data_IF_332759836670
#
_entry.id   IF_332759836670
#
_cell.length_a   1.000
_cell.length_b   1.000
_cell.length_c   1.000
_cell.angle_alpha   90.00
_cell.angle_beta   90.00
_cell.angle_gamma   90.00
#
_symmetry.space_group_name_H-M   'P 1'
#
loop_
_entity.id
_entity.type
_entity.pdbx_description
1 polymer ?
#
# COMPACT_ATOMS: atom_id res chain seq x y z
N UNK A 1 4.26 79.57 -69.65
CA UNK A 1 4.85 81.28 -69.71
C UNK A 1 6.36 81.24 -69.43
N UNK A 2 7.48 81.61 -70.20
CA UNK A 2 6.96 82.03 -71.74
C UNK A 2 7.91 81.72 -72.46
N UNK A 3 8.01 81.76 -73.46
CA UNK A 3 8.54 82.07 -74.63
C UNK A 3 9.42 83.29 -75.16
N UNK A 4 10.68 82.44 -75.19
CA UNK A 4 12.15 83.88 -76.11
C UNK A 4 12.65 83.28 -76.72
N UNK A 5 11.99 84.04 -77.75
CA UNK A 5 11.95 83.61 -79.34
C UNK A 5 13.63 84.29 -79.83
N UNK A 6 14.37 83.99 -80.24
CA UNK A 6 15.81 83.83 -80.94
C UNK A 6 15.77 84.87 -81.79
N UNK A 7 15.97 86.13 -81.61
CA UNK A 7 15.68 87.30 -82.98
C UNK A 7 17.43 87.08 -83.49
N UNK A 8 17.12 86.27 -85.20
CA UNK A 8 18.22 86.76 -85.53
C UNK A 8 17.88 88.12 -86.62
N UNK A 9 19.39 88.76 -86.36
CA UNK A 9 19.35 90.04 -87.41
C UNK A 9 19.78 89.55 -88.85
N UNK A 10 18.52 89.65 -89.92
CA UNK A 10 18.43 89.55 -90.90
C UNK A 10 19.48 90.64 -91.84
N UNK A 11 20.58 90.07 -91.83
CA UNK A 11 21.54 91.31 -92.85
C UNK A 11 21.46 91.33 -94.28
N UNK A 12 21.21 92.92 -94.86
CA UNK A 12 21.40 92.78 -96.12
C UNK A 12 22.13 92.31 -96.78
N UNK A 13 22.24 92.12 -98.37
CA UNK A 13 23.52 91.37 -99.02
C UNK A 13 24.03 92.17 -99.84
N UNK A 14 25.13 92.33 -99.61
CA UNK A 14 26.62 92.84 -99.66
C UNK A 14 27.03 92.73 -101.06
N UNK A 15 26.01 93.07 -102.19
CA UNK A 15 26.13 93.22 -103.54
C UNK A 15 26.25 94.64 -103.94
N UNK A 16 26.48 95.51 -104.50
CA UNK A 16 25.98 96.67 -105.14
C UNK A 16 24.72 96.77 -105.67
N UNK A 17 24.01 97.66 -104.89
CA UNK A 17 22.89 98.04 -105.64
C UNK A 17 21.60 96.77 -105.49
N UNK A 18 21.80 95.61 -104.49
CA UNK A 18 20.77 95.27 -103.81
C UNK A 18 20.50 94.70 -102.59
N UNK A 19 18.88 94.88 -102.45
CA UNK A 19 18.64 95.00 -100.67
C UNK A 19 17.86 93.46 -100.36
N UNK A 20 18.25 92.83 -100.97
CA UNK A 20 17.56 91.58 -100.60
C UNK A 20 18.02 90.94 -99.33
N UNK A 21 17.16 90.45 -98.23
CA UNK A 21 18.12 89.93 -97.08
C UNK A 21 19.40 88.53 -97.58
N UNK A 22 20.32 88.80 -96.43
CA UNK A 22 20.86 87.21 -96.89
C UNK A 22 20.78 86.20 -96.41
N UNK A 23 21.19 84.91 -97.07
CA UNK A 23 20.67 83.66 -96.40
C UNK A 23 21.18 83.31 -94.88
N UNK A 24 19.78 83.30 -94.32
CA UNK A 24 19.85 83.02 -93.04
C UNK A 24 20.88 81.63 -92.84
N UNK A 25 21.74 82.08 -91.50
CA UNK A 25 22.83 81.11 -90.71
C UNK A 25 21.93 79.76 -90.35
N UNK A 26 21.77 78.57 -91.05
CA UNK A 26 21.22 77.61 -90.02
C UNK A 26 22.24 77.10 -89.06
N UNK A 27 21.54 76.74 -88.37
CA UNK A 27 22.48 76.88 -86.44
C UNK A 27 23.26 75.72 -86.36
N UNK A 28 24.77 76.03 -87.50
CA UNK A 28 25.66 75.44 -87.17
C UNK A 28 26.89 76.35 -87.34
N UNK A 29 28.07 75.78 -86.58
CA UNK A 29 29.41 76.76 -86.11
C UNK A 29 30.39 77.65 -87.17
N UNK A 30 29.88 78.18 -88.08
CA UNK A 30 30.33 78.50 -89.47
C UNK A 30 30.31 80.15 -89.36
N UNK A 31 30.94 80.89 -90.05
CA UNK A 31 30.84 82.16 -90.55
C UNK A 31 29.67 82.63 -91.41
N UNK A 32 28.72 83.37 -90.82
CA UNK A 32 27.26 83.77 -91.48
C UNK A 32 27.56 84.32 -92.94
N UNK A 33 26.37 83.65 -94.07
CA UNK A 33 26.56 84.18 -95.28
C UNK A 33 26.69 85.80 -95.04
N UNK A 34 27.41 86.29 -96.62
CA UNK A 34 27.10 87.47 -96.66
C UNK A 34 26.17 88.30 -97.76
N UNK A 35 25.72 87.25 -98.60
CA UNK A 35 24.72 87.01 -100.03
C UNK A 35 23.38 86.68 -100.04
N UNK A 36 22.22 86.70 -100.85
CA UNK A 36 21.06 86.37 -100.61
C UNK A 36 21.43 85.17 -102.23
N UNK A 37 20.27 84.90 -101.74
CA UNK A 37 19.69 83.39 -102.58
C UNK A 37 19.80 83.40 -104.03
N UNK A 38 20.99 84.53 -104.65
CA UNK A 38 20.91 84.68 -106.00
C UNK A 38 22.39 84.44 -106.52
N UNK A 39 22.35 83.14 -107.19
CA UNK A 39 23.67 83.06 -107.90
C UNK A 39 24.72 84.19 -108.58
N UNK A 40 24.11 84.99 -109.27
CA UNK A 40 24.99 86.47 -109.74
C UNK A 40 25.34 87.28 -108.65
N UNK A 41 25.35 86.91 -107.11
CA UNK A 41 25.40 87.92 -106.16
C UNK A 41 26.28 87.06 -105.33
N UNK A 42 27.44 87.10 -105.44
CA UNK A 42 28.37 86.05 -104.75
C UNK A 42 29.47 87.00 -104.69
N UNK A 43 30.96 86.97 -103.63
CA UNK A 43 31.76 87.67 -104.18
C UNK A 43 32.72 88.24 -105.46
N UNK A 44 32.75 87.05 -106.53
CA UNK A 44 34.08 87.48 -106.92
C UNK A 44 33.03 88.44 -107.85
N UNK A 45 31.66 88.29 -108.07
CA UNK A 45 31.18 89.00 -108.95
C UNK A 45 30.94 90.56 -108.28
N UNK A 46 30.76 90.70 -107.10
CA UNK A 46 30.49 92.15 -105.89
C UNK A 46 31.86 92.99 -106.44
N UNK A 47 33.16 92.30 -106.52
CA UNK A 47 34.02 92.65 -106.94
C UNK A 47 34.60 93.53 -108.11
N UNK A 48 34.02 92.39 -108.97
CA UNK A 48 33.55 92.89 -110.65
C UNK A 48 32.87 94.21 -111.21
N UNK A 49 31.82 93.98 -109.98
CA UNK A 49 30.76 95.49 -110.17
C UNK A 49 31.70 96.57 -109.22
N UNK A 50 32.45 96.27 -108.20
CA UNK A 50 32.87 97.62 -108.00
C UNK A 50 34.16 98.36 -108.75
N UNK A 51 34.73 97.29 -109.32
CA UNK A 51 36.16 97.76 -109.95
C UNK A 51 35.33 98.28 -111.57
N UNK A 52 34.32 98.23 -112.06
CA UNK A 52 33.91 99.14 -113.00
C UNK A 52 33.36 99.87 -112.79
N UNK A 53 32.97 100.28 -111.71
CA UNK A 53 32.74 101.61 -110.87
C UNK A 53 33.80 103.08 -110.74
N UNK A 54 35.05 102.11 -110.47
CA UNK A 54 36.20 102.96 -110.16
C UNK A 54 37.05 102.96 -111.71
N UNK A 55 37.17 102.81 -113.10
CA UNK A 55 37.61 102.95 -114.01
C UNK A 55 37.29 103.59 -114.70
N UNK A 56 36.83 104.75 -114.46
CA UNK A 56 36.90 106.15 -115.31
C UNK A 56 37.58 107.39 -114.75
N UNK A 57 38.71 107.53 -115.08
CA UNK A 57 39.37 109.13 -115.11
C UNK A 57 39.97 109.52 -116.54
N UNK A 58 39.44 110.62 -117.00
CA UNK A 58 40.04 111.71 -118.40
C UNK A 58 40.51 112.89 -118.16
N UNK A 59 41.66 113.32 -118.12
CA UNK A 59 41.94 114.78 -117.84
C UNK A 59 43.16 115.19 -118.99
N UNK A 60 42.81 116.08 -120.68
CA UNK A 60 43.51 116.63 -120.68
C UNK A 60 45.08 116.52 -120.57
N UNK A 61 45.72 116.91 -121.87
CA UNK A 61 47.30 117.67 -121.72
C UNK A 61 47.02 118.14 -123.57
N UNK A 62 47.64 119.34 -123.53
CA UNK A 62 46.99 120.16 -124.11
C UNK A 62 48.39 120.40 -125.38
N UNK A 63 48.20 121.38 -126.28
CA UNK A 63 48.76 122.14 -127.30
C UNK A 63 50.16 122.25 -127.61
N UNK A 64 51.06 122.04 -128.20
CA UNK A 64 52.46 122.04 -128.21
C UNK A 64 52.91 123.49 -129.03
N UNK A 65 53.40 124.12 -128.44
CA UNK A 65 53.99 125.12 -129.49
C UNK A 65 55.79 125.42 -128.81
N UNK A 66 56.55 125.13 -129.20
CA UNK A 66 58.23 125.52 -128.84
C UNK A 66 59.52 124.55 -128.43
N UNK A 67 60.35 124.48 -128.36
CA UNK A 67 60.68 123.21 -127.59
C UNK A 67 61.81 123.48 -126.64
N UNK A 68 62.28 124.53 -126.58
CA UNK A 68 63.48 125.02 -125.72
C UNK A 68 63.32 125.04 -124.27
N UNK A 69 61.71 125.18 -123.74
CA UNK A 69 61.76 125.61 -122.64
C UNK A 69 60.68 123.98 -121.97
N UNK A 70 60.49 123.18 -122.52
CA UNK A 70 60.40 122.10 -122.06
C UNK A 70 61.57 120.98 -121.75
N UNK A 71 62.74 121.46 -122.55
CA UNK A 71 63.98 121.04 -121.47
C UNK A 71 64.00 121.18 -120.56
N UNK A 72 64.02 122.88 -119.96
CA UNK A 72 64.15 124.07 -118.61
C UNK A 72 62.61 122.91 -117.68
N UNK A 73 62.06 122.60 -118.29
CA UNK A 73 60.19 121.73 -117.59
C UNK A 73 61.11 120.90 -116.89
N UNK A 74 61.23 120.01 -117.82
CA UNK A 74 61.78 118.32 -117.51
C UNK A 74 62.94 118.52 -116.47
N UNK A 75 64.04 119.64 -116.48
CA UNK A 75 65.08 119.83 -115.45
C UNK A 75 64.72 120.41 -114.23
N UNK A 76 63.55 121.24 -114.25
CA UNK A 76 62.62 121.34 -112.98
C UNK A 76 62.17 119.51 -112.43
N UNK A 77 61.58 119.19 -112.77
CA UNK A 77 60.64 118.02 -112.89
C UNK A 77 61.59 117.03 -112.06
N UNK A 78 62.10 116.21 -112.65
CA UNK A 78 64.13 116.01 -112.09
C UNK A 78 64.52 116.70 -110.81
N UNK A 79 64.50 117.53 -111.00
CA UNK A 79 64.87 118.16 -109.48
C UNK A 79 64.14 118.27 -108.64
N UNK A 80 62.79 118.48 -108.76
CA UNK A 80 61.94 117.94 -108.36
C UNK A 80 61.65 116.54 -107.29
N UNK A 81 61.94 115.62 -108.45
CA UNK A 81 61.90 114.33 -108.09
C UNK A 81 63.30 114.07 -107.43
N UNK A 82 64.41 114.83 -107.08
CA UNK A 82 65.34 114.26 -107.20
C UNK A 82 65.20 114.67 -105.60
N UNK A 83 64.83 115.95 -105.19
CA UNK A 83 64.74 116.46 -103.90
C UNK A 83 63.66 115.47 -103.36
N UNK A 84 62.24 115.47 -103.79
CA UNK A 84 61.26 114.47 -103.37
C UNK A 84 62.29 113.23 -103.02
N UNK A 85 63.05 112.79 -103.59
CA UNK A 85 63.64 111.37 -102.98
C UNK A 85 65.17 111.68 -102.00
N UNK A 86 65.80 113.40 -101.77
CA UNK A 86 66.09 113.56 -100.76
C UNK A 86 65.61 113.47 -99.80
N UNK A 87 64.43 113.88 -99.65
CA UNK A 87 63.20 114.72 -98.59
C UNK A 87 62.73 113.07 -98.04
N UNK A 88 62.54 112.12 -99.00
CA UNK A 88 62.08 110.89 -98.49
C UNK A 88 63.50 110.17 -97.83
N UNK A 89 64.84 110.18 -98.13
CA UNK A 89 65.70 109.28 -97.58
C UNK A 89 65.90 110.09 -96.50
N UNK A 90 65.71 111.70 -96.38
CA UNK A 90 66.09 111.98 -95.22
C UNK A 90 64.82 111.55 -93.53
N UNK A 91 63.55 110.99 -94.69
CA UNK A 91 62.51 110.91 -93.51
C UNK A 91 63.13 109.32 -93.34
N UNK A 92 63.97 108.50 -94.46
CA UNK A 92 64.14 107.12 -94.01
C UNK A 92 65.04 107.39 -92.83
N UNK A 93 65.65 108.05 -93.11
CA UNK A 93 66.78 108.40 -92.04
C UNK A 93 66.32 108.60 -91.20
N UNK A 94 65.32 109.51 -90.85
CA UNK A 94 64.61 109.78 -89.26
C UNK A 94 64.03 109.04 -89.07
N UNK A 95 63.43 108.35 -89.82
CA UNK A 95 62.74 106.90 -89.16
C UNK A 95 63.61 105.70 -88.64
N UNK A 96 64.87 105.40 -89.40
CA UNK A 96 65.74 104.42 -88.76
C UNK A 96 66.98 105.24 -87.97
N UNK A 97 66.76 106.44 -87.67
CA UNK A 97 67.27 107.27 -86.34
C UNK A 97 66.61 107.03 -84.99
N UNK A 98 64.80 107.23 -85.38
CA UNK A 98 64.53 106.82 -84.66
C UNK A 98 64.13 105.55 -84.00
N UNK A 99 63.83 104.52 -84.96
CA UNK A 99 64.27 103.34 -84.87
C UNK A 99 65.13 102.79 -83.89
N UNK A 100 66.74 103.33 -84.33
CA UNK A 100 68.35 102.94 -83.38
C UNK A 100 68.20 103.58 -82.48
N UNK A 101 67.55 105.02 -82.02
CA UNK A 101 67.18 105.72 -81.08
C UNK A 101 66.42 104.92 -80.04
N UNK A 102 65.18 104.42 -80.04
CA UNK A 102 64.13 103.33 -79.39
C UNK A 102 65.15 101.93 -78.94
N UNK A 103 66.00 101.27 -80.33
CA UNK A 103 66.86 100.28 -79.75
C UNK A 103 67.82 100.42 -78.59
N UNK A 104 68.61 101.67 -78.85
CA UNK A 104 69.08 102.33 -78.07
C UNK A 104 69.12 102.95 -76.69
N UNK A 105 67.50 103.17 -76.20
CA UNK A 105 67.33 103.25 -75.13
C UNK A 105 67.41 102.44 -74.05
N UNK A 106 68.02 102.73 -73.01
CA UNK A 106 68.62 102.09 -72.01
C UNK A 106 67.33 101.47 -71.09
N UNK A 107 66.15 102.71 -70.79
CA UNK A 107 65.38 102.78 -70.11
C UNK A 107 64.13 101.84 -70.80
N UNK A 108 64.08 102.05 -71.96
CA UNK A 108 63.09 101.25 -72.38
C UNK A 108 63.36 99.88 -72.23
N UNK A 109 65.02 99.56 -72.62
CA UNK A 109 65.13 97.88 -71.80
C UNK A 109 65.24 97.46 -70.95
N UNK A 110 65.68 98.38 -69.92
CA UNK A 110 65.35 98.02 -68.47
C UNK A 110 63.96 97.71 -68.27
N UNK A 111 63.01 98.95 -68.82
CA UNK A 111 61.69 98.33 -68.34
C UNK A 111 60.93 96.97 -69.59
N UNK A 112 61.35 96.50 -70.15
CA UNK A 112 60.92 95.49 -70.76
C UNK A 112 61.56 94.47 -70.12
N UNK A 113 63.10 94.45 -69.69
CA UNK A 113 63.74 93.49 -68.96
C UNK A 113 62.63 93.33 -67.33
N UNK A 114 62.43 93.86 -66.78
CA UNK A 114 61.33 94.25 -65.51
C UNK A 114 60.23 93.97 -65.37
N UNK A 115 59.53 94.35 -66.95
CA UNK A 115 58.09 93.40 -67.30
C UNK A 115 58.25 92.34 -67.51
N UNK A 116 58.99 91.35 -68.39
CA UNK A 116 60.15 89.65 -68.64
C UNK A 116 60.14 89.37 -67.27
N UNK A 117 60.81 89.79 -66.28
CA UNK A 117 61.17 89.42 -65.05
C UNK A 117 60.01 88.84 -64.01
N UNK A 118 59.42 90.52 -64.07
CA UNK A 118 58.21 90.25 -63.22
C UNK A 118 57.05 89.92 -63.59
N UNK A 119 56.47 89.08 -64.84
CA UNK A 119 56.27 88.28 -65.30
C UNK A 119 56.60 86.97 -65.41
N UNK A 120 57.81 86.59 -65.54
CA UNK A 120 58.58 85.58 -64.84
C UNK A 120 58.50 84.85 -63.33
N UNK A 121 58.45 85.96 -62.80
CA UNK A 121 58.55 85.98 -61.44
C UNK A 121 57.11 85.25 -60.58
N UNK A 122 56.02 86.33 -61.63
CA UNK A 122 54.39 85.65 -61.22
C UNK A 122 54.64 84.30 -61.87
N UNK A 123 54.87 83.94 -62.97
CA UNK A 123 55.12 82.64 -63.52
C UNK A 123 55.61 81.55 -62.69
N UNK A 124 56.49 81.77 -62.16
CA UNK A 124 57.17 80.92 -61.55
C UNK A 124 56.27 80.92 -59.65
N UNK A 125 55.75 82.06 -59.06
CA UNK A 125 55.19 81.76 -57.93
C UNK A 125 53.32 81.44 -58.42
N UNK A 126 53.09 81.27 -59.36
CA UNK A 126 51.82 80.63 -60.04
C UNK A 126 51.67 79.20 -60.39
N UNK A 127 53.72 78.79 -60.78
CA UNK A 127 53.59 77.29 -61.01
C UNK A 127 54.00 76.36 -58.86
N UNK A 128 54.92 77.27 -58.10
CA UNK A 128 55.28 76.93 -56.98
C UNK A 128 53.48 76.46 -55.93
N UNK A 129 53.04 78.02 -56.22
CA UNK A 129 51.66 78.06 -55.66
C UNK A 129 50.54 76.86 -56.02
N UNK A 130 51.02 76.38 -57.10
CA UNK A 130 49.80 74.96 -57.91
C UNK A 130 50.74 73.87 -57.38
N UNK A 131 51.67 73.38 -57.29
CA UNK A 131 52.60 72.61 -56.75
C UNK A 131 52.43 72.55 -54.99
N UNK A 132 52.52 73.88 -54.29
CA UNK A 132 52.17 73.13 -52.65
C UNK A 132 51.01 72.93 -52.62
N UNK A 133 49.99 73.85 -53.47
CA UNK A 133 48.35 72.68 -53.59
C UNK A 133 48.23 71.63 -53.65
N UNK A 134 48.81 71.06 -54.87
CA UNK A 134 48.83 69.80 -55.51
C UNK A 134 49.23 68.76 -54.20
N UNK A 135 50.60 68.82 -53.59
CA UNK A 135 51.23 67.90 -52.53
C UNK A 135 50.42 68.36 -51.10
N UNK A 136 49.97 69.55 -50.87
CA UNK A 136 48.85 69.21 -49.64
C UNK A 136 47.86 68.46 -49.73
N UNK A 137 46.80 68.77 -51.16
CA UNK A 137 46.14 67.69 -51.51
C UNK A 137 46.27 66.07 -51.73
N UNK A 138 47.38 65.77 -52.17
CA UNK A 138 48.13 64.76 -52.13
C UNK A 138 47.82 63.85 -50.67
N UNK A 139 48.89 64.68 -49.62
CA UNK A 139 49.02 64.35 -48.24
C UNK A 139 47.75 64.56 -47.62
N UNK A 140 46.99 65.24 -47.97
CA UNK A 140 45.38 64.98 -47.50
C UNK A 140 44.61 63.65 -47.61
N UNK A 141 44.96 63.53 -49.27
CA UNK A 141 44.32 62.18 -49.65
C UNK A 141 45.20 61.04 -49.25
N UNK A 142 46.51 61.29 -48.97
CA UNK A 142 46.74 59.82 -48.54
C UNK A 142 46.38 60.10 -46.40
N UNK A 143 46.77 60.62 -45.87
CA UNK A 143 45.85 60.84 -44.41
C UNK A 143 44.59 60.58 -44.62
N UNK A 144 43.52 60.62 -45.29
CA UNK A 144 42.29 60.26 -44.90
C UNK A 144 42.29 58.69 -45.62
N UNK A 145 42.84 58.28 -46.47
CA UNK A 145 42.96 57.12 -46.81
C UNK A 145 43.24 55.99 -45.31
N UNK A 146 44.31 56.70 -44.93
CA UNK A 146 45.18 56.06 -43.67
C UNK A 146 44.30 56.08 -43.00
N UNK A 147 43.51 57.13 -42.52
CA UNK A 147 42.56 56.89 -41.30
C UNK A 147 41.47 55.57 -41.99
N UNK A 148 40.65 55.87 -43.39
CA UNK A 148 39.81 54.88 -43.62
C UNK A 148 40.19 53.53 -43.69
N UNK A 149 41.81 53.30 -43.65
CA UNK A 149 42.19 51.91 -43.91
C UNK A 149 42.35 51.52 -42.35
N UNK A 150 42.58 51.76 -41.24
CA UNK A 150 42.60 52.17 -40.05
C UNK A 150 40.61 52.09 -39.34
N UNK A 151 40.16 53.01 -39.56
CA UNK A 151 38.68 52.41 -39.61
C UNK A 151 38.09 50.87 -40.02
N UNK A 152 38.74 50.55 -41.17
CA UNK A 152 38.38 49.39 -41.86
C UNK A 152 38.88 48.20 -41.26
N UNK A 153 40.23 48.67 -40.45
CA UNK A 153 40.56 47.21 -39.59
C UNK A 153 39.94 47.22 -38.26
N UNK A 154 39.93 48.53 -37.58
CA UNK A 154 38.93 48.42 -36.25
C UNK A 154 38.01 48.08 -36.53
N UNK A 155 36.98 47.70 -37.74
CA UNK A 155 35.50 47.34 -37.90
C UNK A 155 35.69 46.07 -38.08
N UNK A 156 36.88 45.60 -38.54
CA UNK A 156 37.13 43.96 -39.07
C UNK A 156 37.12 43.67 -38.18
N UNK A 157 38.28 43.91 -36.80
CA UNK A 157 38.56 43.30 -35.79
C UNK A 157 37.62 42.97 -34.33
N UNK A 158 36.67 44.06 -34.59
CA UNK A 158 34.91 44.39 -33.80
C UNK A 158 34.29 43.18 -34.67
N UNK A 159 33.87 43.23 -35.94
CA UNK A 159 33.40 42.39 -36.65
C UNK A 159 33.76 40.67 -36.08
N UNK A 160 35.21 40.30 -36.00
CA UNK A 160 35.83 39.06 -35.95
C UNK A 160 35.53 38.91 -34.25
N UNK A 161 35.91 39.83 -33.54
CA UNK A 161 35.33 39.39 -32.22
C UNK A 161 33.78 38.93 -31.89
N UNK A 162 33.03 40.04 -32.37
CA UNK A 162 31.22 40.18 -31.94
C UNK A 162 31.39 38.24 -32.98
N UNK A 163 31.55 37.88 -34.11
CA UNK A 163 31.53 36.54 -34.82
C UNK A 163 31.80 35.38 -33.76
N UNK A 164 33.10 35.85 -33.18
CA UNK A 164 33.85 34.88 -32.14
C UNK A 164 32.90 34.67 -30.74
N UNK A 165 32.11 35.41 -30.44
CA UNK A 165 31.40 35.73 -29.30
C UNK A 165 30.29 34.76 -29.46
N UNK A 166 29.42 35.19 -30.71
CA UNK A 166 28.64 34.72 -30.95
C UNK A 166 27.92 32.87 -31.17
N UNK A 167 29.16 32.35 -31.62
CA UNK A 167 29.79 31.06 -32.06
C UNK A 167 30.30 30.43 -30.44
N UNK A 168 31.11 31.35 -29.27
CA UNK A 168 30.61 30.72 -28.18
C UNK A 168 29.24 30.78 -27.64
N UNK A 169 29.26 31.60 -27.68
CA UNK A 169 27.33 31.82 -26.64
C UNK A 169 26.56 30.06 -27.44
N UNK A 170 26.88 30.03 -29.26
CA UNK A 170 25.79 29.01 -29.93
C UNK A 170 26.44 27.51 -28.83
N UNK A 171 27.71 27.50 -28.72
CA UNK A 171 28.29 26.47 -28.24
C UNK A 171 28.02 26.47 -26.84
N UNK A 172 27.35 27.10 -25.56
CA UNK A 172 26.94 27.44 -24.25
C UNK A 172 25.85 26.69 -24.48
N UNK A 173 25.03 27.26 -24.83
CA UNK A 173 23.43 27.08 -25.69
C UNK A 173 23.09 25.71 -25.77
N UNK A 174 23.68 24.86 -27.29
CA UNK A 174 23.85 23.94 -27.50
C UNK A 174 24.04 22.88 -26.32
N UNK A 175 25.28 23.15 -25.21
CA UNK A 175 25.66 22.55 -24.46
C UNK A 175 24.74 22.46 -23.08
N UNK A 176 24.02 23.47 -22.91
CA UNK A 176 22.84 23.68 -22.11
C UNK A 176 21.83 22.67 -22.51
N UNK A 177 21.37 22.99 -23.77
CA UNK A 177 20.24 22.33 -24.51
C UNK A 177 20.58 20.44 -24.09
N UNK A 178 21.89 20.09 -24.75
CA UNK A 178 22.75 18.75 -23.74
C UNK A 178 22.41 18.11 -22.76
N UNK A 179 22.81 19.39 -21.73
CA UNK A 179 22.42 18.95 -20.83
C UNK A 179 21.38 18.57 -19.58
N UNK A 180 20.32 19.64 -20.42
CA UNK A 180 18.79 19.75 -20.16
C UNK A 180 18.09 18.44 -20.73
N UNK A 181 18.83 18.30 -21.66
CA UNK A 181 17.86 16.61 -22.18
C UNK A 181 18.90 15.27 -21.34
N UNK A 182 19.84 15.22 -21.05
CA UNK A 182 20.70 14.48 -20.13
C UNK A 182 19.61 14.66 -18.76
N UNK A 183 19.83 15.28 -18.45
CA UNK A 183 19.11 15.47 -16.87
C UNK A 183 17.69 15.30 -17.32
N UNK A 184 16.42 15.77 -18.03
CA UNK A 184 15.41 15.36 -18.49
C UNK A 184 15.51 13.61 -18.88
N UNK A 185 16.06 13.03 -19.39
CA UNK A 185 16.13 11.17 -19.58
C UNK A 185 16.36 10.69 -18.11
N UNK A 186 17.46 11.44 -17.35
CA UNK A 186 17.83 10.99 -16.19
C UNK A 186 16.45 10.75 -14.96
N UNK A 187 16.01 12.30 -15.14
CA UNK A 187 14.54 12.71 -14.43
C UNK A 187 13.19 11.15 -15.02
N UNK A 188 13.04 11.57 -15.98
CA UNK A 188 12.33 10.12 -16.63
C UNK A 188 12.47 8.37 -16.19
N UNK A 189 14.38 8.63 -15.99
CA UNK A 189 14.17 7.14 -15.61
C UNK A 189 14.21 6.73 -13.86
N UNK A 190 14.82 7.75 -13.37
CA UNK A 190 13.88 7.71 -12.21
C UNK A 190 12.68 7.97 -11.60
N UNK A 191 11.93 8.60 -12.37
CA UNK A 191 10.36 8.77 -12.05
C UNK A 191 9.26 6.86 -12.32
N UNK A 192 10.31 6.95 -13.39
CA UNK A 192 9.86 4.97 -13.92
C UNK A 192 10.07 3.92 -13.20
N UNK A 193 11.23 3.94 -12.31
CA UNK A 193 11.99 3.69 -11.17
C UNK A 193 11.23 3.61 -10.25
N UNK A 194 11.17 4.90 -9.62
CA UNK A 194 10.47 4.89 -8.40
C UNK A 194 8.87 4.50 -8.56
N UNK A 195 7.97 4.61 -9.75
CA UNK A 195 6.70 4.36 -10.02
C UNK A 195 6.45 2.58 -9.73
N UNK A 196 7.69 1.88 -10.44
CA UNK A 196 7.83 0.45 -10.60
C UNK A 196 8.20 -0.13 -8.82
N UNK A 197 8.68 0.60 -8.25
CA UNK A 197 9.45 0.08 -7.01
C UNK A 197 7.84 0.95 -5.97
N UNK A 198 7.15 1.45 -6.51
CA UNK A 198 5.94 1.42 -5.59
C UNK A 198 4.76 0.72 -6.06
N UNK A 199 4.65 0.38 -7.26
CA UNK A 199 3.50 -0.81 -7.41
C UNK A 199 4.15 -2.20 -6.93
N UNK A 200 5.58 -2.27 -6.85
CA UNK A 200 6.29 -3.88 -6.52
C UNK A 200 5.81 -3.71 -4.80
N UNK A 201 5.92 -2.75 -3.74
CA UNK A 201 5.80 -2.13 -2.64
C UNK A 201 4.24 -2.21 -2.20
N UNK A 202 3.39 -2.13 -3.02
CA UNK A 202 2.29 -2.27 -3.02
C UNK A 202 1.37 -3.31 -2.98
N UNK A 203 2.27 -4.01 -3.85
CA UNK A 203 2.03 -5.63 -4.41
C UNK A 203 2.39 -5.89 -3.36
N UNK A 204 3.67 -6.24 -2.80
CA UNK A 204 4.23 -6.48 -1.62
C UNK A 204 3.10 -6.52 0.08
N UNK A 205 2.54 -5.16 0.14
CA UNK A 205 2.09 -5.36 0.86
C UNK A 205 0.59 -6.05 0.93
N UNK A 206 -0.49 -6.17 0.02
CA UNK A 206 -1.41 -6.33 -0.49
C UNK A 206 -1.12 -7.68 -0.27
N UNK A 207 -0.07 -8.47 -0.85
CA UNK A 207 0.20 -10.51 -0.22
C UNK A 207 0.43 -9.89 1.08
N UNK A 208 1.22 -9.69 1.45
CA UNK A 208 1.51 -9.52 3.47
C UNK A 208 0.26 -9.02 4.31
N UNK A 209 -1.00 -8.48 3.78
CA UNK A 209 -2.34 -8.14 4.55
C UNK A 209 -2.94 -9.44 4.05
N UNK A 210 -3.30 -9.93 3.10
CA UNK A 210 -3.97 -11.70 2.73
C UNK A 210 -3.23 -12.61 3.82
N UNK A 211 -1.77 -12.88 3.72
CA UNK A 211 -0.80 -13.84 4.75
C UNK A 211 -1.80 -13.42 6.31
N UNK A 212 -1.82 -12.37 6.60
CA UNK A 212 -1.79 -11.83 7.75
C UNK A 212 -3.70 -12.37 8.03
N UNK A 213 -4.49 -11.96 7.20
CA UNK A 213 -5.85 -11.77 7.28
C UNK A 213 -5.71 -14.13 7.53
N UNK A 214 -5.17 -14.50 6.40
CA UNK A 214 -4.98 -15.94 6.58
C UNK A 214 -4.87 -16.63 7.70
N UNK A 215 -3.49 -16.01 8.66
CA UNK A 215 -3.17 -16.51 9.88
C UNK A 215 -4.21 -16.56 10.92
N UNK A 216 -4.92 -15.02 10.81
CA UNK A 216 -5.86 -15.13 12.07
C UNK A 216 -6.88 -15.61 11.62
N UNK A 217 -7.44 -15.81 10.37
CA UNK A 217 -8.36 -16.91 10.24
C UNK A 217 -7.77 -18.85 11.05
N UNK A 218 -6.69 -19.11 10.11
CA UNK A 218 -6.23 -20.29 11.24
C UNK A 218 -6.25 -20.58 12.60
N UNK A 219 -5.22 -19.10 13.55
CA UNK A 219 -5.28 -19.10 14.17
C UNK A 219 -6.54 -18.88 15.50
N UNK A 220 -7.77 -18.40 14.65
CA UNK A 220 -9.17 -18.71 15.26
C UNK A 220 -10.09 -19.92 14.99
N UNK A 221 -9.58 -20.68 14.18
CA UNK A 221 -9.79 -22.31 13.55
C UNK A 221 -9.26 -22.90 15.06
N UNK A 222 -7.74 -22.42 15.14
CA UNK A 222 -7.18 -23.66 16.19
C UNK A 222 -7.76 -23.02 17.39
N UNK A 223 -7.85 -21.99 18.02
CA UNK A 223 -8.55 -21.92 19.07
C UNK A 223 -10.05 -22.37 19.47
N UNK A 224 -10.84 -22.07 18.37
CA UNK A 224 -12.10 -22.73 18.33
C UNK A 224 -11.65 -24.69 18.60
N UNK A 225 -11.10 -24.81 18.05
CA UNK A 225 -10.73 -26.75 18.30
C UNK A 225 -9.80 -26.59 19.53
N UNK A 226 -9.48 -25.86 19.98
CA UNK A 226 -8.83 -26.14 21.35
C UNK A 226 -9.76 -26.21 22.30
N UNK A 227 -11.07 -24.97 22.18
CA UNK A 227 -11.56 -24.72 23.46
C UNK A 227 -13.08 -26.22 23.14
N UNK A 228 -12.95 -26.58 21.90
CA UNK A 228 -14.32 -27.85 21.58
C UNK A 228 -13.33 -29.02 22.08
N UNK A 229 -11.90 -29.25 22.18
CA UNK A 229 -11.24 -29.83 22.88
C UNK A 229 -11.56 -30.09 24.38
N UNK A 230 -11.19 -28.90 24.70
CA UNK A 230 -11.04 -28.91 26.31
C UNK A 230 -12.83 -29.13 26.92
N UNK A 231 -13.70 -28.33 26.02
CA UNK A 231 -15.68 -28.61 26.18
C UNK A 231 -15.37 -30.26 26.41
N UNK A 232 -15.21 -31.25 25.34
CA UNK A 232 -14.93 -32.51 25.54
C UNK A 232 -14.26 -33.05 26.41
N UNK A 233 -13.22 -32.72 26.48
CA UNK A 233 -12.23 -32.93 27.87
C UNK A 233 -13.12 -33.06 29.33
N UNK A 234 -13.85 -31.95 29.52
CA UNK A 234 -14.74 -31.68 31.10
C UNK A 234 -15.83 -32.38 30.74
N UNK A 235 -16.76 -32.40 29.62
CA UNK A 235 -17.50 -33.27 29.76
C UNK A 235 -17.65 -34.70 29.86
N UNK A 236 -16.00 -35.62 29.08
CA UNK A 236 -15.72 -36.37 29.53
C UNK A 236 -15.52 -37.45 30.21
N UNK A 237 -14.64 -35.73 31.50
CA UNK A 237 -14.34 -35.96 32.69
C UNK A 237 -15.27 -36.34 33.57
N UNK A 238 -17.07 -35.28 33.44
CA UNK A 238 -17.47 -35.01 34.15
C UNK A 238 -18.11 -36.95 34.17
N UNK A 239 -18.80 -37.08 33.30
CA UNK A 239 -19.02 -38.63 33.13
C UNK A 239 -18.76 -39.69 33.29
N UNK A 240 -16.83 -39.13 33.32
CA UNK A 240 -16.23 -40.83 34.19
C UNK A 240 -16.52 -40.57 36.06
N UNK A 241 -16.38 -39.02 36.47
CA UNK A 241 -16.74 -38.86 37.46
C UNK A 241 -18.50 -39.42 38.25
N UNK A 242 -19.40 -38.94 37.32
CA UNK A 242 -20.92 -39.70 37.39
C UNK A 242 -20.51 -41.19 37.28
N UNK A 243 -19.77 -41.95 36.49
CA UNK A 243 -19.97 -43.01 36.48
C UNK A 243 -19.00 -43.90 37.64
N UNK A 244 -18.38 -43.42 37.98
CA UNK A 244 -17.82 -43.79 39.25
C UNK A 244 -18.07 -43.45 40.24
N UNK A 245 -19.24 -42.64 40.78
CA UNK A 245 -20.11 -42.48 41.70
C UNK A 245 -21.33 -43.34 41.52
N UNK A 246 -21.53 -43.78 40.55
CA UNK A 246 -22.87 -44.74 40.47
C UNK A 246 -22.16 -46.19 40.54
N UNK A 247 -20.94 -46.22 40.45
CA UNK A 247 -20.31 -48.10 40.81
C UNK A 247 -20.12 -47.29 42.50
N UNK A 248 -19.71 -46.80 42.45
CA UNK A 248 -19.67 -46.65 44.35
C UNK A 248 -20.95 -46.52 45.17
N UNK A 249 -22.06 -45.97 44.11
CA UNK A 249 -23.45 -46.42 44.81
C UNK A 249 -23.62 -47.78 44.88
N UNK A 250 -22.94 -48.76 43.46
CA UNK A 250 -24.17 -50.04 42.92
C UNK A 250 -23.18 -50.79 44.62
N UNK A 251 -21.56 -50.82 44.49
CA UNK A 251 -20.88 -51.31 45.45
C UNK A 251 -21.49 -51.71 46.93
N UNK A 252 -21.70 -50.17 47.71
CA UNK A 252 -21.76 -49.84 48.65
C UNK A 252 -23.58 -50.42 49.27
N UNK A 253 -24.41 -50.54 47.73
CA UNK A 253 -25.77 -51.51 48.28
C UNK A 253 -25.71 -52.62 47.77
N UNK A 254 -24.55 -53.33 47.05
CA UNK A 254 -24.24 -55.04 47.57
C UNK A 254 -23.67 -54.96 48.50
N UNK A 255 -22.72 -54.63 48.98
CA UNK A 255 -22.43 -54.72 50.49
C UNK A 255 -23.74 -54.60 51.12
N UNK A 256 -24.49 -53.76 51.32
CA UNK A 256 -25.76 -53.61 51.80
C UNK A 256 -26.59 -54.53 51.66
N UNK A 257 -26.34 -55.32 51.06
CA UNK A 257 -27.13 -56.53 50.29
C UNK A 257 -26.64 -57.49 51.38
N UNK A 258 -25.31 -57.68 50.93
CA UNK A 258 -23.96 -59.10 51.44
C UNK A 258 -24.33 -58.88 53.05
N UNK A 259 -24.34 -57.31 53.80
CA UNK A 259 -24.17 -57.75 55.19
C UNK A 259 -25.71 -57.90 55.61
N UNK A 260 -26.72 -57.57 54.99
CA UNK A 260 -28.12 -58.02 55.26
C UNK A 260 -28.55 -59.58 55.26
N UNK A 261 -27.91 -60.38 53.79
CA UNK A 261 -28.27 -61.82 53.82
C UNK A 261 -27.11 -62.43 55.04
N UNK A 262 -25.86 -61.63 55.41
CA UNK A 262 -25.07 -62.54 56.73
C UNK A 262 -26.18 -62.05 58.17
N UNK A 263 -26.57 -61.33 57.54
CA UNK A 263 -27.51 -61.13 59.34
C UNK A 263 -28.63 -62.14 59.37
N UNK A 264 -29.54 -62.21 58.28
CA UNK A 264 -30.36 -63.38 58.12
C UNK A 264 -29.89 -64.80 57.84
N UNK A 265 -28.61 -65.09 57.67
CA UNK A 265 -27.90 -66.34 57.45
C UNK A 265 -27.71 -66.48 59.09
N UNK A 266 -27.01 -66.15 59.73
CA UNK A 266 -26.54 -65.61 61.39
C UNK A 266 -28.22 -65.73 62.23
N UNK A 267 -29.24 -65.28 61.86
CA UNK A 267 -30.18 -65.27 62.66
C UNK A 267 -31.30 -66.39 62.30
N UNK A 268 -31.32 -66.96 61.02
CA UNK A 268 -31.50 -68.20 60.59
C UNK A 268 -30.54 -69.56 61.54
N UNK A 269 -29.15 -68.87 61.27
CA UNK A 269 -28.76 -70.01 62.62
C UNK A 269 -28.72 -70.18 63.91
N UNK A 270 -29.25 -68.92 64.00
CA UNK A 270 -29.97 -69.17 65.45
C UNK A 270 -31.19 -69.57 66.04
N UNK A 271 -32.03 -69.39 65.04
CA UNK A 271 -32.89 -70.24 64.74
C UNK A 271 -33.74 -71.69 65.11
N UNK A 272 -32.04 -72.18 64.25
CA UNK A 272 -31.78 -73.42 63.90
C UNK A 272 -31.50 -74.31 65.31
N UNK A 273 -30.30 -73.32 65.99
CA UNK A 273 -30.49 -73.93 67.56
C UNK A 273 -31.09 -73.79 68.27
N UNK A 274 -32.13 -72.93 68.30
CA UNK A 274 -32.91 -72.76 68.64
C UNK A 274 -33.83 -73.83 69.03
N UNK A 275 -34.38 -74.45 67.72
CA UNK A 275 -34.96 -76.14 67.06
C UNK A 275 -34.57 -77.06 67.71
N UNK A 276 -33.30 -77.12 67.80
CA UNK A 276 -32.85 -78.37 68.38
C UNK A 276 -32.45 -78.09 69.73
N UNK A 277 -32.25 -76.90 70.61
CA UNK A 277 -32.47 -77.11 71.74
C UNK A 277 -33.73 -77.26 71.94
N UNK A 278 -34.86 -76.94 71.53
CA UNK A 278 -36.30 -77.27 71.89
C UNK A 278 -36.79 -78.83 72.05
N UNK A 279 -35.97 -79.06 70.75
CA UNK A 279 -35.90 -80.70 70.59
C UNK A 279 -35.37 -81.39 71.44
N UNK A 280 -33.91 -81.19 72.18
CA UNK A 280 -33.53 -81.53 73.19
C UNK A 280 -34.36 -81.52 74.20
N UNK A 281 -35.08 -79.93 74.43
CA UNK A 281 -36.29 -80.29 75.79
C UNK A 281 -37.10 -81.35 75.78
N UNK A 282 -37.75 -81.09 74.79
CA UNK A 282 -38.88 -82.05 74.26
C UNK A 282 -38.51 -83.46 74.37
N UNK A 283 -37.36 -84.00 73.85
CA UNK A 283 -36.85 -85.63 74.25
C UNK A 283 -36.46 -85.69 75.52
N UNK A 284 -35.60 -85.01 76.23
CA UNK A 284 -35.84 -84.73 77.78
C UNK A 284 -37.20 -84.92 78.37
N UNK A 285 -38.30 -84.22 77.99
CA UNK A 285 -39.42 -84.37 78.51
C UNK A 285 -40.59 -85.59 78.62
N UNK A 286 -39.86 -86.53 77.05
CA UNK A 286 -40.38 -87.09 76.71
C UNK A 286 -39.95 -88.52 77.12
N UNK A 287 -38.75 -88.39 77.63
CA UNK A 287 -37.74 -89.65 79.00
C UNK A 287 -38.14 -89.29 79.80
N UNK A 288 -38.53 -88.18 80.91
CA UNK A 288 -39.09 -88.09 81.89
C UNK A 288 -40.45 -88.33 82.30
N UNK A 289 -41.08 -87.96 80.64
CA UNK A 289 -42.92 -88.67 81.06
C UNK A 289 -42.54 -90.02 80.63
N UNK A 290 -41.74 -90.77 80.51
CA UNK A 290 -41.65 -92.74 80.21
C UNK A 290 -40.95 -93.00 81.74
N UNK A 291 -40.29 -92.49 81.77
CA UNK A 291 -39.74 -93.04 83.59
C UNK A 291 -40.81 -92.25 84.28
N UNK A 292 -41.19 -91.41 84.53
CA UNK A 292 -42.82 -91.08 85.43
C UNK A 292 -44.10 -92.17 84.79
N UNK A 293 -44.05 -92.53 84.07
CA UNK A 293 -44.77 -93.70 83.57
C UNK A 293 -44.50 -95.12 84.07
N UNK A 294 -43.52 -95.09 84.07
CA UNK A 294 -42.54 -96.35 84.30
C UNK A 294 -42.72 -96.67 85.86
N UNK A 295 -42.30 -95.39 86.95
CA UNK A 295 -42.65 -94.96 88.12
C UNK A 295 -44.17 -95.56 88.59
N UNK A 296 -44.96 -94.92 87.55
CA UNK A 296 -46.36 -95.31 87.78
C UNK A 296 -47.33 -96.34 88.07
N UNK A 297 -46.59 -97.36 86.94
CA UNK A 297 -46.49 -99.01 86.66
C UNK A 297 -46.06 -99.42 87.83
N UNK A 298 -44.61 -99.12 88.09
CA UNK A 298 -44.30 -99.53 89.73
C UNK A 298 -44.92 -99.81 90.87
N UNK A 299 -45.19 -98.22 91.28
CA UNK A 299 -46.14 -97.94 91.92
C UNK A 299 -47.28 -98.73 92.21
N UNK A 300 -48.00 -98.69 90.92
CA UNK A 300 -49.25 -99.41 90.74
C UNK A 300 -48.92 -101.02 90.94
N UNK A 301 -47.89 -101.56 90.69
CA UNK A 301 -48.02 -102.75 90.56
C UNK A 301 -47.19 -103.13 92.37
N UNK A 302 -46.75 -102.27 93.31
CA UNK A 302 -46.59 -102.61 94.35
C UNK A 302 -48.13 -102.28 95.12
N UNK A 303 -48.55 -101.03 94.60
CA UNK A 303 -49.96 -101.41 95.52
C UNK A 303 -50.82 -102.18 95.74
N UNK A 304 -51.14 -103.06 94.38
CA UNK A 304 -51.72 -104.21 94.00
C UNK A 304 -51.25 -105.72 94.56
N UNK A 305 -49.64 -105.45 94.66
CA UNK A 305 -49.13 -106.32 95.65
C UNK A 305 -49.31 -106.06 97.33
N UNK A 306 -49.60 -105.18 97.13
CA UNK A 306 -49.87 -104.84 98.69
C UNK A 306 -50.99 -104.97 99.08
N UNK A 307 -52.64 -104.86 98.16
CA UNK A 307 -53.52 -105.29 98.31
C UNK A 307 -54.01 -106.73 98.37
N UNK A 308 -53.19 -107.30 97.15
CA UNK A 308 -52.79 -108.53 97.41
C UNK A 308 -52.70 -109.44 98.71
N UNK A 309 -51.29 -108.78 99.72
CA UNK A 309 -50.93 -108.98 100.71
C UNK A 309 -52.48 -108.84 101.63
N UNK A 310 -52.93 -107.71 101.76
CA UNK A 310 -54.20 -107.36 103.05
C UNK A 310 -55.40 -108.50 102.52
N UNK A 311 -55.32 -109.22 101.06
CA UNK A 311 -56.80 -109.76 101.00
C UNK A 311 -56.25 -111.07 101.54
N UNK A 312 -55.24 -111.89 101.72
CA UNK A 312 -54.22 -112.73 102.09
C UNK A 312 -54.54 -113.01 103.42
N UNK A 313 -54.22 -111.91 104.36
CA UNK A 313 -54.22 -111.81 105.42
C UNK A 313 -55.67 -111.14 105.85
N UNK A 314 -56.12 -110.93 105.41
CA UNK A 314 -57.92 -110.74 105.74
C UNK A 314 -58.62 -112.18 105.43
N UNK A 315 -58.44 -113.29 104.20
CA UNK A 315 -58.91 -114.71 104.46
C UNK A 315 -58.21 -115.51 105.46
N UNK A 316 -56.82 -115.20 105.86
CA UNK A 316 -56.25 -116.16 107.09
C UNK A 316 -56.78 -115.43 108.52
N UNK A 317 -57.55 -113.86 108.66
CA UNK A 317 -57.87 -113.43 109.71
C UNK A 317 -59.42 -114.63 109.62
N UNK A 318 -59.86 -114.42 108.76
CA UNK A 318 -61.44 -115.08 108.40
C UNK A 318 -61.71 -116.55 109.12
N UNK A 319 -60.66 -117.41 108.25
CA UNK A 319 -59.93 -118.28 108.89
C UNK A 319 -59.91 -118.56 110.10
N UNK A 320 -59.31 -118.14 110.99
CA UNK A 320 -58.86 -118.05 112.33
C UNK A 320 -60.36 -117.67 112.76
N UNK A 321 -60.68 -116.76 112.68
CA UNK A 321 -62.20 -116.77 113.29
C UNK A 321 -63.31 -117.79 113.44
N UNK A 322 -63.34 -118.17 112.09
CA UNK A 322 -63.94 -119.66 111.80
C UNK A 322 -63.89 -120.21 112.70
N UNK A 323 -62.64 -120.71 112.74
CA UNK A 323 -61.56 -122.05 113.75
C UNK A 323 -61.70 -121.79 115.18
N UNK A 324 -61.96 -120.56 115.61
CA UNK A 324 -62.19 -120.16 117.19
C UNK A 324 -64.18 -119.83 117.04
N UNK A 325 -64.58 -119.83 116.58
CA UNK A 325 -66.13 -119.87 116.67
C UNK A 325 -66.72 -121.69 116.64
N UNK A 326 -65.98 -122.05 115.73
CA UNK A 326 -65.98 -124.08 115.86
C UNK A 326 -65.72 -124.54 117.33
N UNK A 327 -64.25 -123.82 117.71
CA UNK A 327 -63.84 -124.50 118.44
C UNK A 327 -64.82 -124.03 119.93
N UNK A 328 -65.36 -122.79 120.16
CA UNK A 328 -66.18 -121.99 120.89
C UNK A 328 -67.49 -123.13 121.01
N UNK A 329 -68.41 -123.16 120.04
CA UNK A 329 -69.53 -123.87 119.79
C UNK A 329 -69.32 -125.78 119.96
N UNK A 330 -68.05 -126.22 120.14
CA UNK A 330 -67.95 -127.17 120.48
C UNK A 330 -67.95 -127.17 122.30
N UNK A 331 -66.97 -126.30 122.89
CA UNK A 331 -67.36 -125.87 124.08
C UNK A 331 -68.70 -125.51 124.95
N UNK A 332 -69.44 -124.88 123.91
CA UNK A 332 -70.79 -124.79 124.56
C UNK A 332 -71.69 -125.61 124.17
N UNK A 333 -71.45 -126.76 123.35
CA UNK A 333 -71.85 -128.11 123.71
C UNK A 333 -71.50 -129.40 124.49
N UNK A 334 -70.50 -128.81 124.44
CA UNK A 334 -69.73 -129.67 126.04
C UNK A 334 -70.43 -129.06 127.67
N UNK A 335 -70.21 -127.87 127.43
CA UNK A 335 -70.98 -127.33 128.71
C UNK A 335 -72.21 -127.71 129.14
N UNK A 336 -73.34 -127.90 127.93
CA UNK A 336 -74.35 -128.21 127.87
C UNK A 336 -74.74 -129.48 128.42
N UNK A 337 -73.93 -130.45 127.84
CA UNK A 337 -74.03 -132.05 128.13
C UNK A 337 -73.72 -132.19 129.82
N UNK A 338 -72.75 -131.71 129.79
CA UNK A 338 -72.00 -131.17 131.37
C UNK A 338 -73.10 -130.74 132.43
N UNK A 339 -74.25 -129.85 131.72
CA UNK A 339 -75.12 -129.55 132.79
C UNK A 339 -76.42 -130.33 132.58
N UNK A 340 -76.42 -131.66 131.56
CA UNK A 340 -77.44 -132.07 131.59
C UNK A 340 -77.19 -133.28 132.23
N UNK A 341 -76.19 -133.85 132.56
CA UNK A 341 -75.62 -135.25 133.76
C UNK A 341 -76.18 -134.68 134.68
N UNK A 342 -75.71 -133.44 135.41
CA UNK A 342 -75.85 -132.77 136.77
C UNK A 342 -77.50 -132.40 137.25
N UNK A 343 -78.22 -132.38 136.25
CA UNK A 343 -79.33 -132.49 136.77
C UNK A 343 -80.28 -133.82 136.43
N UNK A 344 -79.70 -134.94 135.96
CA UNK A 344 -79.99 -136.23 136.04
C UNK A 344 -79.54 -136.78 137.84
N UNK A 345 -78.28 -136.72 137.74
CA UNK A 345 -77.96 -136.71 138.75
C UNK A 345 -78.41 -136.31 140.43
N UNK A 346 -78.92 -135.19 140.41
CA UNK A 346 -79.83 -134.18 141.19
C UNK A 346 -81.20 -134.08 141.42
N UNK A 347 -81.75 -135.13 139.97
CA UNK A 347 -83.30 -135.74 140.05
C UNK A 347 -83.10 -137.17 141.05
N UNK A 348 -81.94 -137.59 140.90
CA UNK A 348 -81.96 -139.87 141.98
C UNK A 348 -81.86 -139.19 143.26
N UNK A 349 -80.77 -138.26 143.25
CA UNK A 349 -80.68 -137.93 145.04
C UNK A 349 -82.31 -137.18 145.87
N UNK A 350 -83.06 -136.86 144.92
CA UNK A 350 -83.81 -136.62 145.76
C UNK A 350 -85.17 -137.72 146.13
N UNK A 351 -85.24 -138.69 145.52
CA UNK A 351 -86.16 -139.57 145.76
C UNK A 351 -85.73 -140.71 146.67
N UNK A 352 -84.07 -140.54 147.02
CA UNK A 352 -83.78 -141.42 147.90
C UNK A 352 -84.20 -140.70 149.58
N UNK A 353 -84.38 -139.39 149.68
CA UNK A 353 -84.61 -138.72 150.85
C UNK A 353 -85.99 -139.14 151.67
N UNK A 354 -87.18 -139.07 150.42
CA UNK A 354 -88.44 -138.82 151.08
C UNK A 354 -88.65 -140.55 151.76
N UNK A 355 -88.19 -141.60 152.15
CA UNK A 355 -88.78 -142.35 152.60
C UNK A 355 -88.08 -143.05 154.20
N UNK A 356 -87.78 -142.35 154.83
CA UNK A 356 -87.63 -142.88 156.37
C UNK A 356 -87.61 -141.63 157.17
N UNK A 357 -88.57 -141.71 158.52
CA UNK A 357 -88.89 -141.52 159.72
C UNK A 357 -89.99 -140.29 159.95
N UNK A 358 -91.37 -140.43 159.29
CA UNK A 358 -92.33 -140.46 160.32
C UNK A 358 -93.15 -141.85 160.38
N UNK A 359 -93.27 -142.38 161.45
CA UNK A 359 -93.44 -142.32 163.18
C UNK A 359 -93.75 -143.75 163.16
N UNK A 360 -94.01 -143.87 165.15
CA UNK A 360 -95.07 -143.50 165.63
C UNK A 360 -95.04 -142.08 166.20
N UNK A 361 -95.75 -141.36 166.23
CA UNK A 361 -97.17 -141.50 165.89
C UNK A 361 -97.15 -140.91 164.17
N UNK A 362 -97.27 -142.51 163.53
CA UNK A 362 -98.16 -142.14 162.21
C UNK A 362 -97.80 -140.93 160.86
N UNK A 363 -97.37 -140.94 159.83
CA UNK A 363 -97.61 -140.77 158.28
C UNK A 363 -96.69 -140.96 157.55
N UNK A 364 -97.47 -142.11 156.37
CA UNK A 364 -97.21 -142.18 154.60
C UNK A 364 -95.48 -142.78 154.74
N UNK A 365 -95.85 -143.66 153.34
CA UNK A 365 -94.74 -144.83 152.71
C UNK A 365 -93.96 -143.84 151.18
N UNK A 366 -93.21 -144.66 150.58
CA UNK A 366 -92.07 -144.70 149.89
C UNK A 366 -91.74 -145.59 149.05
N UNK A 367 -91.93 -146.19 147.30
CA UNK A 367 -91.47 -146.86 146.72
C UNK A 367 -90.88 -146.87 145.05
N UNK A 368 -90.46 -147.74 144.62
CA UNK A 368 -89.29 -147.90 143.38
C UNK A 368 -87.59 -147.03 143.43
N UNK A 369 -86.93 -147.68 142.75
CA UNK A 369 -86.66 -148.94 141.89
C UNK A 369 -86.74 -148.76 140.41
N UNK A 370 -85.36 -148.67 139.62
CA UNK A 370 -85.15 -149.53 138.34
C UNK A 370 -83.89 -149.61 137.75
N UNK A 371 -83.53 -150.30 136.75
CA UNK A 371 -81.76 -150.75 136.37
C UNK A 371 -82.02 -151.47 134.83
N UNK A 372 -80.72 -151.87 134.32
CA UNK A 372 -79.87 -152.32 133.25
C UNK A 372 -80.00 -152.40 131.95
N UNK A 373 -79.65 -153.17 131.23
CA UNK A 373 -79.16 -154.49 131.08
C UNK A 373 -77.74 -154.71 130.73
N UNK A 374 -77.50 -156.08 130.78
CA UNK A 374 -75.88 -156.67 130.54
C UNK A 374 -75.83 -157.14 129.19
N UNK A 375 -74.23 -157.02 128.91
CA UNK A 375 -73.85 -157.79 127.98
C UNK A 375 -74.23 -157.73 126.63
N UNK A 376 -73.21 -157.22 125.87
CA UNK A 376 -73.20 -158.01 124.27
C UNK A 376 -71.67 -157.30 123.47
N UNK A 377 -71.11 -157.98 123.22
CA UNK A 377 -70.08 -158.33 121.94
C UNK A 377 -70.86 -157.20 120.86
N UNK A 378 -70.04 -156.50 120.02
CA UNK A 378 -68.80 -156.76 119.23
C UNK A 378 -67.61 -155.79 120.04
#
# INVERSE_FOLDING_TARGET
>A
MSDQLQQTEQRTCRFPGCERPAVSADAGTGRPPEYCDDEGHNRAAAWRARRRLTAEPTRSVEDEKRPVDAARQRAGELHGQVAGMVEHLGHQMSALVEELRTLADPDAAEAQIESVTTEAAERVAASSARASRAEQAQRQAEAERVEADAAAMEASELAEQQQASFVAIQQELSDREQTLDQVAAELATARSAAEAQNLQAQGELTQLREQLVAARTRLGETEQERDEATTRTELASAARAEAEERARGAVAHADGEAARAQRAESDLAKVRDQLDHARTERDAMQEEASSLRGNLTAVSVERDSARADIERERTHGDQRVSDLRITQEQQLAQVRDELAELRKEAREQRSRADRAEIRPATQVANEGTKPKPTKQND
#
